data_IF_426545703488
#
_entry.id   IF_426545703488
#
_cell.length_a   1.000
_cell.length_b   1.000
_cell.length_c   1.000
_cell.angle_alpha   90.00
_cell.angle_beta   90.00
_cell.angle_gamma   90.00
#
_symmetry.space_group_name_H-M   'P 1'
#
loop_
_entity.id
_entity.type
_entity.pdbx_description
1 polymer ?
#
# COMPACT_ATOMS: atom_id res chain seq x y z
N UNK A 1 31.55 -41.54 12.64
CA UNK A 1 30.21 -41.95 12.18
C UNK A 1 29.05 -42.42 13.16
N UNK A 2 29.51 -43.23 14.45
CA UNK A 2 28.74 -44.44 14.72
C UNK A 2 28.35 -43.65 16.19
N UNK A 3 29.20 -42.82 16.49
CA UNK A 3 28.23 -41.43 17.90
C UNK A 3 26.79 -41.48 17.02
N UNK A 4 26.55 -40.56 16.00
CA UNK A 4 25.15 -40.14 15.57
C UNK A 4 24.31 -41.32 15.55
N UNK A 5 24.92 -42.50 15.49
CA UNK A 5 23.64 -43.52 15.26
C UNK A 5 23.48 -44.08 16.84
N UNK A 6 23.97 -43.86 17.70
CA UNK A 6 24.13 -44.52 19.14
C UNK A 6 23.07 -43.82 19.46
N UNK A 7 23.32 -41.72 19.52
CA UNK A 7 22.50 -40.94 20.30
C UNK A 7 21.22 -41.35 19.28
N UNK A 8 20.63 -40.53 18.40
CA UNK A 8 19.41 -41.39 17.79
C UNK A 8 18.45 -42.52 18.38
N UNK A 9 20.11 -44.16 18.40
CA UNK A 9 18.68 -45.03 18.95
C UNK A 9 18.73 -44.44 20.11
N UNK A 10 19.65 -44.30 21.13
CA UNK A 10 19.31 -43.61 22.44
C UNK A 10 18.00 -42.61 23.08
N UNK A 11 18.02 -41.41 22.35
CA UNK A 11 17.05 -40.52 22.26
C UNK A 11 15.16 -41.42 21.56
N UNK A 12 15.55 -42.58 20.86
CA UNK A 12 14.14 -43.51 20.22
C UNK A 12 13.87 -44.08 21.88
N UNK A 13 14.96 -44.74 22.73
CA UNK A 13 14.51 -45.47 23.38
C UNK A 13 14.14 -44.51 24.75
N UNK A 14 14.52 -43.34 25.17
CA UNK A 14 13.92 -42.39 26.16
C UNK A 14 12.32 -42.21 25.48
N UNK A 15 12.41 -41.91 24.15
CA UNK A 15 10.91 -41.31 23.95
C UNK A 15 9.96 -42.60 23.71
N UNK A 16 10.28 -43.80 23.68
CA UNK A 16 9.47 -44.85 24.19
C UNK A 16 9.61 -44.96 25.74
N UNK A 17 9.92 -44.88 26.64
CA UNK A 17 10.23 -44.92 27.61
C UNK A 17 9.32 -44.16 28.74
N UNK A 18 8.99 -42.41 28.32
CA UNK A 18 8.03 -41.65 28.82
C UNK A 18 6.94 -41.45 28.02
N UNK A 19 5.83 -42.21 27.86
CA UNK A 19 5.00 -42.12 26.81
C UNK A 19 4.33 -40.75 26.93
N UNK A 20 3.55 -40.63 28.27
CA UNK A 20 3.40 -39.29 28.47
C UNK A 20 3.57 -38.01 28.13
N UNK A 21 5.08 -37.66 28.51
CA UNK A 21 5.97 -36.71 28.16
C UNK A 21 5.76 -36.68 26.36
N UNK A 22 6.34 -37.66 25.52
CA UNK A 22 6.18 -37.74 24.54
C UNK A 22 5.32 -37.71 23.25
N UNK A 23 3.71 -38.19 24.16
CA UNK A 23 2.66 -38.03 23.53
C UNK A 23 1.85 -36.26 23.59
N UNK A 24 2.14 -35.54 24.94
CA UNK A 24 1.92 -34.11 25.09
C UNK A 24 3.14 -33.09 24.34
N UNK A 25 4.39 -33.42 23.76
CA UNK A 25 5.63 -33.22 23.06
C UNK A 25 4.82 -33.45 21.17
N UNK A 26 4.46 -34.64 20.81
CA UNK A 26 4.01 -34.64 19.85
C UNK A 26 2.79 -34.00 18.80
N UNK A 27 1.97 -33.72 19.91
CA UNK A 27 0.17 -33.41 19.85
C UNK A 27 1.10 -31.85 19.72
N UNK A 28 1.81 -31.18 20.29
CA UNK A 28 1.70 -29.75 20.75
C UNK A 28 2.80 -29.39 19.62
N UNK A 29 3.46 -30.15 18.84
CA UNK A 29 4.68 -29.83 17.60
C UNK A 29 3.82 -29.92 16.21
N UNK A 30 2.90 -30.90 16.25
CA UNK A 30 1.52 -31.00 15.31
C UNK A 30 0.55 -30.27 15.46
N UNK A 31 0.26 -29.75 16.57
CA UNK A 31 -0.59 -28.57 16.54
C UNK A 31 -0.56 -27.09 16.28
N UNK A 32 1.40 -27.26 16.39
CA UNK A 32 2.15 -25.56 15.50
C UNK A 32 2.15 -26.39 14.20
N UNK A 33 2.54 -26.99 13.77
CA UNK A 33 2.56 -27.74 12.19
C UNK A 33 1.35 -27.39 11.74
N UNK A 34 0.40 -27.81 12.25
CA UNK A 34 -0.91 -27.76 11.55
C UNK A 34 -1.22 -26.33 11.58
N UNK A 35 -1.42 -25.19 12.64
CA UNK A 35 -1.82 -23.94 12.15
C UNK A 35 -1.07 -23.78 11.07
N UNK A 36 0.34 -23.35 11.51
CA UNK A 36 0.93 -22.28 10.56
C UNK A 36 0.53 -22.99 8.62
N UNK A 37 0.76 -24.25 9.13
CA UNK A 37 0.03 -24.89 7.30
C UNK A 37 -1.52 -25.02 6.72
N UNK A 38 -2.22 -24.82 8.08
CA UNK A 38 -3.86 -24.27 7.40
C UNK A 38 -3.60 -22.10 7.21
N UNK A 39 -2.94 -21.93 7.83
CA UNK A 39 -2.58 -20.33 7.15
C UNK A 39 -2.24 -20.04 5.91
N UNK A 40 -0.83 -20.74 5.93
CA UNK A 40 -0.30 -20.56 4.58
C UNK A 40 -1.27 -21.58 3.47
N UNK A 41 -2.15 -22.61 4.04
CA UNK A 41 -3.06 -23.22 2.88
C UNK A 41 -3.91 -22.37 2.36
N UNK A 42 -4.63 -21.06 3.41
CA UNK A 42 -5.51 -20.85 2.80
C UNK A 42 -4.90 -19.32 1.83
N UNK A 43 -3.77 -18.75 2.05
CA UNK A 43 -3.14 -17.69 1.63
C UNK A 43 -3.02 -18.27 0.58
N UNK A 44 -2.29 -19.89 0.46
CA UNK A 44 -1.92 -20.21 -1.14
C UNK A 44 -3.00 -20.74 -1.79
N UNK A 45 -4.50 -21.01 -1.33
CA UNK A 45 -5.76 -20.90 -2.01
C UNK A 45 -6.37 -19.59 -2.90
N UNK A 46 -6.25 -18.96 -1.75
CA UNK A 46 -6.52 -17.55 -2.21
C UNK A 46 -5.79 -16.23 -3.10
N UNK A 47 -4.85 -16.43 -2.33
CA UNK A 47 -3.79 -15.50 -3.16
C UNK A 47 -2.50 -16.32 -3.95
N UNK A 48 -2.18 -16.88 -4.15
CA UNK A 48 -1.12 -17.51 -4.96
C UNK A 48 -1.18 -18.55 -5.79
N UNK A 49 -2.37 -19.34 -5.85
CA UNK A 49 -3.09 -20.29 -6.11
C UNK A 49 -2.92 -19.77 -7.90
N UNK A 50 -2.04 -19.92 -8.88
CA UNK A 50 -2.19 -19.12 -10.09
C UNK A 50 -3.18 -19.27 -10.68
N UNK A 51 -4.66 -18.62 -11.09
CA UNK A 51 -5.36 -18.97 -12.17
C UNK A 51 -5.31 -19.87 -13.35
N UNK A 52 -6.02 -20.37 -13.29
CA UNK A 52 -6.05 -21.66 -14.74
C UNK A 52 -5.69 -20.64 -15.71
N UNK A 53 -4.78 -19.85 -16.18
CA UNK A 53 -4.96 -19.13 -17.14
C UNK A 53 -4.62 -19.68 -18.68
N UNK A 54 -5.45 -20.02 -19.50
CA UNK A 54 -5.05 -20.18 -21.19
C UNK A 54 -3.98 -19.53 -21.50
N UNK A 55 -2.40 -20.03 -21.19
CA UNK A 55 -1.64 -19.79 -22.37
C UNK A 55 -0.94 -18.65 -21.78
N UNK A 56 -0.54 -18.63 -20.39
CA UNK A 56 0.11 -17.18 -19.53
C UNK A 56 1.58 -16.99 -20.50
N UNK A 57 1.83 -18.16 -21.55
CA UNK A 57 3.52 -17.69 -22.22
C UNK A 57 3.06 -16.66 -23.50
N UNK A 58 1.64 -16.42 -23.39
CA UNK A 58 1.47 -15.11 -24.55
C UNK A 58 0.87 -13.96 -23.66
N UNK A 59 1.09 -13.82 -22.53
CA UNK A 59 1.13 -12.62 -21.97
C UNK A 59 1.61 -11.71 -21.98
N UNK A 60 1.10 -10.53 -22.26
CA UNK A 60 2.23 -9.16 -22.66
C UNK A 60 1.80 -8.46 -21.29
N UNK A 61 3.43 -8.58 -20.43
CA UNK A 61 3.34 -7.72 -19.37
C UNK A 61 3.74 -6.10 -19.98
N UNK A 62 2.63 -5.41 -19.42
CA UNK A 62 2.77 -4.14 -18.89
C UNK A 62 3.31 -3.61 -18.18
N UNK A 63 4.82 -3.93 -17.81
CA UNK A 63 5.76 -3.19 -16.92
C UNK A 63 5.05 -2.03 -16.35
N UNK A 64 5.32 -1.91 -14.98
CA UNK A 64 5.64 -0.47 -14.39
C UNK A 64 6.68 1.03 -14.77
N UNK A 65 6.21 1.54 -15.42
CA UNK A 65 6.83 2.58 -16.23
C UNK A 65 8.56 2.86 -15.51
N UNK A 66 9.02 2.49 -16.33
CA UNK A 66 10.44 2.96 -16.20
C UNK A 66 11.41 2.67 -17.74
N UNK A 67 10.71 3.85 -18.49
CA UNK A 67 12.32 4.23 -19.54
C UNK A 67 11.43 5.85 -19.92
N UNK A 68 13.15 6.28 -20.03
CA UNK A 68 13.16 7.71 -20.33
C UNK A 68 12.37 8.28 -21.58
N UNK A 69 11.77 9.11 -21.33
CA UNK A 69 11.63 10.29 -22.38
C UNK A 69 10.35 10.23 -23.29
N UNK A 70 9.10 9.22 -23.00
CA UNK A 70 8.14 9.34 -24.22
C UNK A 70 6.83 10.13 -23.42
N UNK A 71 6.55 10.76 -23.83
CA UNK A 71 4.98 11.95 -23.48
C UNK A 71 3.45 10.87 -23.54
N UNK A 72 3.51 10.76 -22.49
CA UNK A 72 1.82 9.89 -22.31
C UNK A 72 1.21 11.08 -21.75
N UNK A 73 0.77 11.49 -22.58
CA UNK A 73 -0.66 12.68 -22.57
C UNK A 73 -1.49 11.59 -22.56
N UNK A 74 -1.93 11.08 -21.96
CA UNK A 74 -3.92 10.90 -21.55
C UNK A 74 -3.72 10.68 -20.40
N UNK A 75 -4.38 10.86 -19.86
CA UNK A 75 -4.85 11.32 -18.45
C UNK A 75 -6.49 10.55 -18.47
N UNK A 76 -6.32 9.47 -18.90
CA UNK A 76 -7.76 8.63 -18.93
C UNK A 76 -7.92 7.24 -18.47
N UNK A 77 -6.76 6.77 -18.70
CA UNK A 77 -7.42 5.25 -18.98
C UNK A 77 -6.09 4.05 -17.66
N UNK A 78 -5.51 4.96 -17.29
CA UNK A 78 -4.79 4.16 -15.96
C UNK A 78 -5.46 4.11 -14.69
N UNK A 79 -6.89 4.32 -15.17
CA UNK A 79 -8.42 3.83 -14.13
C UNK A 79 -8.82 2.44 -14.21
N UNK A 80 -8.59 1.60 -15.10
CA UNK A 80 -8.77 0.74 -15.01
C UNK A 80 -7.79 -0.90 -14.05
N UNK A 81 -6.80 -0.27 -13.87
CA UNK A 81 -5.41 -0.99 -13.59
C UNK A 81 -5.95 -1.59 -12.19
N UNK A 82 -5.94 -1.04 -10.87
CA UNK A 82 -5.75 -1.03 -9.49
C UNK A 82 -6.61 -2.84 -8.87
N UNK A 83 -8.41 -2.60 -9.78
CA UNK A 83 -9.54 -3.45 -9.18
C UNK A 83 -9.19 -5.14 -9.15
N UNK A 84 -8.10 -5.70 -8.56
CA UNK A 84 -8.41 -7.16 -8.77
C UNK A 84 -9.81 -7.80 -8.26
N UNK A 85 -10.48 -7.11 -7.07
CA UNK A 85 -11.61 -7.94 -7.07
C UNK A 85 -13.10 -7.24 -7.69
N UNK A 86 -12.80 -6.37 -8.28
CA UNK A 86 -14.05 -5.75 -8.76
C UNK A 86 -14.78 -6.76 -10.14
N UNK A 87 -16.27 -7.55 -9.54
CA UNK A 87 -17.13 -7.99 -10.75
C UNK A 87 -16.61 -7.94 -12.15
N UNK A 88 -16.58 -6.56 -12.57
CA UNK A 88 -16.27 -6.01 -13.88
C UNK A 88 -14.57 -7.10 -14.21
N UNK A 89 -14.36 -7.28 -13.48
CA UNK A 89 -12.91 -8.32 -13.97
C UNK A 89 -13.14 -10.03 -14.00
N UNK A 90 -14.66 -10.34 -14.09
CA UNK A 90 -14.68 -12.23 -14.27
C UNK A 90 -14.01 -12.28 -15.90
N UNK A 91 -14.30 -11.88 -16.68
CA UNK A 91 -13.37 -12.05 -18.02
C UNK A 91 -12.58 -11.52 -18.56
N UNK A 92 -11.72 -10.56 -17.58
CA UNK A 92 -10.61 -9.61 -18.05
C UNK A 92 -9.21 -10.00 -17.66
N UNK A 93 -8.80 -11.27 -18.18
CA UNK A 93 -7.57 -12.01 -17.10
C UNK A 93 -6.02 -11.04 -17.08
N UNK A 94 -6.12 -10.07 -18.60
CA UNK A 94 -4.83 -8.74 -18.18
C UNK A 94 -4.93 -8.40 -17.18
N UNK A 95 -6.39 -7.21 -16.95
CA UNK A 95 -6.17 -6.34 -16.14
C UNK A 95 -6.25 -7.50 -14.48
N UNK A 96 -6.69 -8.41 -13.99
CA UNK A 96 -6.85 -8.84 -13.42
C UNK A 96 -4.99 -9.04 -12.72
N UNK A 97 -3.94 -9.79 -13.70
CA UNK A 97 -2.63 -9.90 -13.50
C UNK A 97 -2.14 -9.02 -13.78
N UNK A 98 -2.46 -7.59 -14.35
CA UNK A 98 -2.31 -6.44 -13.66
C UNK A 98 -2.72 -5.75 -12.44
N UNK A 99 -3.41 -5.80 -11.84
CA UNK A 99 -3.80 -5.27 -10.85
C UNK A 99 -2.89 -6.06 -9.17
N UNK A 100 -3.02 -7.53 -9.79
CA UNK A 100 -2.14 -8.41 -9.00
C UNK A 100 -0.53 -7.92 -8.70
N UNK A 101 -0.01 -8.17 -9.79
CA UNK A 101 1.31 -7.22 -10.11
C UNK A 101 1.35 -5.71 -9.27
N UNK A 102 0.73 -4.90 -9.82
CA UNK A 102 0.47 -3.86 -9.20
C UNK A 102 0.07 -3.78 -7.76
N UNK A 103 -0.57 -4.84 -6.75
CA UNK A 103 -0.79 -5.04 -5.51
C UNK A 103 -1.89 -6.30 -5.65
N UNK A 104 -1.38 -7.16 -4.80
CA UNK A 104 -2.39 -8.63 -4.18
C UNK A 104 -3.41 -7.94 -2.78
N UNK A 105 -5.04 -7.93 -3.29
CA UNK A 105 -6.03 -7.46 -2.49
C UNK A 105 -6.32 -6.32 -2.66
N UNK A 106 -5.28 -6.06 -3.85
CA UNK A 106 -6.28 -4.05 -4.02
C UNK A 106 -7.48 -3.96 -4.49
N UNK A 107 -8.49 -3.56 -3.63
CA UNK A 107 -9.82 -2.81 -3.50
C UNK A 107 -9.96 -2.69 -5.00
N UNK A 108 -11.87 -2.36 -4.63
CA UNK A 108 -12.26 -2.20 -6.43
C UNK A 108 -12.43 -0.42 -6.36
N UNK A 109 -12.62 -0.17 -7.19
CA UNK A 109 -12.18 1.60 -7.33
C UNK A 109 -13.80 1.88 -6.63
N UNK A 110 -14.78 1.38 -6.64
CA UNK A 110 -16.08 1.65 -6.00
C UNK A 110 -15.60 1.77 -4.61
N UNK A 111 -14.50 0.97 -3.79
CA UNK A 111 -14.39 0.92 -2.92
C UNK A 111 -13.01 1.56 -2.40
N UNK A 112 -12.47 1.78 -3.35
CA UNK A 112 -11.06 3.03 -2.22
C UNK A 112 -10.29 3.69 -4.04
N UNK A 113 -9.66 4.71 -3.86
CA UNK A 113 -8.92 5.40 -5.23
C UNK A 113 -7.47 5.94 -4.13
N UNK A 114 -6.60 5.22 -4.93
CA UNK A 114 -5.47 5.83 -4.65
C UNK A 114 -4.45 6.58 -5.22
N UNK A 115 -5.18 8.35 -6.03
CA UNK A 115 -4.29 8.99 -6.49
C UNK A 115 -2.84 9.09 -6.45
N UNK A 116 -1.78 9.46 -6.83
CA UNK A 116 -0.25 9.70 -6.12
C UNK A 116 -0.31 11.16 -7.47
N UNK A 117 0.35 11.73 -6.30
CA UNK A 117 0.58 13.65 -6.96
C UNK A 117 2.10 13.18 -7.56
N UNK A 118 2.75 13.01 -8.46
CA UNK A 118 3.97 12.67 -8.90
C UNK A 118 4.55 14.09 -9.68
N UNK A 119 3.62 14.91 -10.47
CA UNK A 119 3.74 16.63 -10.94
C UNK A 119 3.01 17.49 -10.33
N UNK A 120 3.23 18.11 -10.80
CA UNK A 120 2.71 19.89 -10.55
C UNK A 120 1.66 20.01 -11.38
N UNK A 121 1.06 21.16 -11.50
CA UNK A 121 0.31 21.94 -12.45
C UNK A 121 1.07 22.19 -13.91
N UNK A 122 2.27 22.59 -13.70
CA UNK A 122 3.92 22.57 -14.66
C UNK A 122 4.10 21.58 -15.21
N UNK A 123 3.97 20.37 -14.74
CA UNK A 123 4.33 18.97 -15.10
C UNK A 123 5.77 18.75 -14.83
N UNK A 124 6.04 19.84 -14.11
CA UNK A 124 7.35 19.21 -13.05
C UNK A 124 7.02 18.29 -12.16
N UNK A 125 8.18 17.40 -12.10
CA UNK A 125 8.07 16.17 -10.84
C UNK A 125 7.89 16.95 -9.76
N UNK A 126 6.89 16.42 -8.64
CA UNK A 126 6.80 17.15 -7.30
C UNK A 126 8.10 16.78 -6.59
N UNK A 127 8.15 18.31 -6.08
CA UNK A 127 9.53 18.07 -5.06
C UNK A 127 9.15 19.22 -3.82
N UNK A 128 8.74 18.65 -2.46
CA UNK A 128 8.72 19.50 -1.03
C UNK A 128 9.52 20.37 -1.08
N UNK A 129 10.84 19.91 -1.44
CA UNK A 129 12.05 20.71 -0.93
C UNK A 129 12.33 22.09 -1.63
N UNK A 130 11.81 22.23 -2.59
CA UNK A 130 12.24 23.52 -3.47
C UNK A 130 10.33 24.46 -3.87
N UNK A 131 9.70 24.13 -3.18
CA UNK A 131 8.39 24.57 -3.81
C UNK A 131 7.32 24.33 -2.53
N UNK A 132 6.23 25.39 -2.58
CA UNK A 132 5.53 24.89 -1.93
C UNK A 132 3.74 24.84 -3.10
N UNK A 133 3.40 23.71 -2.19
CA UNK A 133 2.21 22.86 -2.92
C UNK A 133 0.57 23.55 -2.72
N UNK A 134 0.08 24.44 -2.59
CA UNK A 134 -1.37 24.74 -1.81
C UNK A 134 -2.64 24.14 -2.36
N UNK A 135 -2.59 22.99 -1.98
CA UNK A 135 -3.72 21.78 -3.03
C UNK A 135 -5.15 22.46 -1.89
N UNK A 136 -5.89 23.54 -2.99
CA UNK A 136 -7.11 24.33 -2.55
C UNK A 136 -8.69 22.99 -3.28
N UNK A 137 -9.68 22.94 -2.17
CA UNK A 137 -10.58 22.69 -2.60
C UNK A 137 -11.80 23.18 -2.33
N UNK A 138 -12.78 23.73 -3.04
CA UNK A 138 -14.36 24.21 -2.89
C UNK A 138 -14.98 23.80 -1.70
N UNK A 139 -15.55 24.20 -0.92
CA UNK A 139 -16.75 23.89 -0.17
C UNK A 139 -17.22 23.17 -0.78
N UNK A 140 -17.34 21.67 0.43
CA UNK A 140 -18.21 20.57 0.41
C UNK A 140 -17.49 19.85 -1.30
N UNK A 141 -16.72 20.20 -1.91
CA UNK A 141 -15.55 19.26 -3.12
C UNK A 141 -14.12 18.78 -2.89
N UNK A 142 -14.44 18.22 -1.02
CA UNK A 142 -13.21 17.55 -0.91
C UNK A 142 -14.09 16.27 -0.91
N UNK A 143 -12.93 15.82 -2.21
CA UNK A 143 -12.93 14.25 -2.63
C UNK A 143 -14.17 13.90 -2.22
N UNK A 144 -15.51 13.93 -3.41
CA UNK A 144 -16.82 13.06 -3.38
C UNK A 144 -16.70 11.65 -2.96
N UNK A 145 -16.88 11.14 -1.63
CA UNK A 145 -16.61 10.20 -1.22
C UNK A 145 -17.83 9.87 0.18
N UNK A 146 -18.18 8.48 0.27
CA UNK A 146 -19.25 8.65 1.22
C UNK A 146 -18.64 8.21 2.44
N UNK A 147 -17.12 7.44 2.94
CA UNK A 147 -16.89 7.19 4.11
C UNK A 147 -15.34 8.24 4.67
N UNK A 148 -14.36 8.38 4.32
CA UNK A 148 -13.31 9.12 4.60
C UNK A 148 -12.44 9.31 3.42
N UNK A 149 -11.37 10.34 3.56
CA UNK A 149 -10.30 10.50 2.51
C UNK A 149 -9.46 11.21 3.64
N UNK A 150 -7.80 10.17 3.09
CA UNK A 150 -6.71 10.53 3.59
C UNK A 150 -5.71 11.23 2.60
N UNK A 151 -4.84 12.03 2.92
CA UNK A 151 -3.55 12.56 2.08
C UNK A 151 -2.57 12.38 3.00
N UNK A 152 -1.44 10.90 2.33
CA UNK A 152 -0.57 10.77 3.23
C UNK A 152 0.89 11.09 2.80
N UNK A 153 2.13 11.11 3.31
CA UNK A 153 3.61 11.44 2.57
C UNK A 153 4.35 10.57 2.56
N UNK A 154 5.39 10.48 1.80
CA UNK A 154 5.86 9.29 1.52
C UNK A 154 7.35 9.53 1.22
N UNK A 155 8.28 9.26 1.74
CA UNK A 155 9.82 9.50 0.85
C UNK A 155 9.64 7.65 -0.08
N UNK A 156 10.24 8.14 -1.05
CA UNK A 156 10.89 7.44 -2.39
C UNK A 156 12.11 7.54 -2.65
N UNK A 157 12.53 6.53 -2.39
CA UNK A 157 12.11 4.85 -2.43
C UNK A 157 11.47 4.00 -1.60
N UNK A 158 12.13 4.49 -0.69
CA UNK A 158 12.23 3.91 0.78
C UNK A 158 10.63 3.32 1.12
N UNK A 159 9.73 3.94 0.72
CA UNK A 159 8.25 3.82 1.05
C UNK A 159 7.94 4.06 2.25
N UNK A 160 8.73 4.75 3.32
CA UNK A 160 8.71 5.30 4.53
C UNK A 160 7.99 6.50 4.42
N UNK A 161 7.45 6.80 5.85
CA UNK A 161 6.62 7.80 6.08
C UNK A 161 8.13 9.45 6.42
N UNK A 162 7.65 10.21 6.52
CA UNK A 162 8.05 11.76 6.03
C UNK A 162 8.74 12.01 7.53
N UNK A 163 9.65 11.58 7.98
CA UNK A 163 10.05 12.60 9.55
C UNK A 163 10.33 13.72 9.21
N UNK A 164 9.62 14.49 10.28
CA UNK A 164 9.22 15.77 10.75
C UNK A 164 9.13 16.54 11.45
N UNK A 165 9.47 17.82 11.86
CA UNK A 165 9.38 18.20 13.40
C UNK A 165 7.93 17.90 14.07
N UNK A 166 7.15 18.14 13.25
CA UNK A 166 5.72 17.87 13.88
C UNK A 166 5.30 16.82 13.96
N UNK A 167 5.53 15.38 13.36
CA UNK A 167 5.06 14.06 13.61
C UNK A 167 3.71 14.31 13.16
N UNK A 168 3.95 14.81 11.62
CA UNK A 168 2.55 14.91 11.17
C UNK A 168 2.84 13.72 10.08
N UNK A 169 2.45 12.79 9.36
CA UNK A 169 2.64 11.81 8.21
C UNK A 169 1.13 12.31 7.19
N UNK A 170 -0.06 11.94 7.80
CA UNK A 170 -1.06 12.70 7.64
C UNK A 170 -1.94 13.60 7.55
N UNK A 171 -2.94 14.44 6.54
CA UNK A 171 -3.88 15.05 6.76
C UNK A 171 -5.08 14.51 6.10
N UNK A 172 -6.26 13.85 6.86
CA UNK A 172 -7.78 13.03 6.38
C UNK A 172 -8.86 13.65 6.85
N UNK A 173 -10.11 13.71 6.46
CA UNK A 173 -11.34 13.61 6.32
C UNK A 173 -11.61 13.91 8.06
N UNK A 174 -11.37 12.69 9.09
CA UNK A 174 -11.58 13.07 10.67
C UNK A 174 -10.99 13.95 11.34
N UNK A 175 -9.58 14.54 10.41
CA UNK A 175 -9.23 15.88 10.87
C UNK A 175 -10.07 17.28 10.92
N UNK A 176 -10.84 17.41 9.83
CA UNK A 176 -11.49 18.64 9.64
C UNK A 176 -12.19 19.41 10.66
N UNK A 177 -12.68 18.94 11.75
CA UNK A 177 -12.87 20.22 12.85
C UNK A 177 -11.49 20.69 13.69
N UNK A 178 -10.12 20.25 13.45
CA UNK A 178 -8.86 20.77 13.67
C UNK A 178 -8.28 21.49 12.94
N UNK A 179 -8.86 21.48 11.25
CA UNK A 179 -8.43 21.81 10.07
C UNK A 179 -8.89 23.69 9.94
N UNK A 180 -8.37 24.73 9.29
CA UNK A 180 -8.51 26.03 9.04
C UNK A 180 -9.74 26.19 7.94
N UNK A 181 -10.57 25.91 7.86
CA UNK A 181 -11.24 26.09 6.42
C UNK A 181 -11.17 27.76 5.64
N UNK A 182 -11.09 28.09 4.59
CA UNK A 182 -10.63 29.30 4.18
C UNK A 182 -12.24 30.28 4.12
N UNK A 183 -12.03 31.41 3.70
CA UNK A 183 -13.03 32.50 4.13
C UNK A 183 -14.34 32.09 3.14
N UNK A 184 -14.34 31.25 2.31
CA UNK A 184 -15.19 31.03 1.41
C UNK A 184 -15.55 29.22 2.06
N UNK A 185 -15.18 29.19 2.60
CA UNK A 185 -16.08 27.67 3.16
C UNK A 185 -14.97 26.50 2.37
N UNK A 186 -13.89 26.75 1.80
CA UNK A 186 -12.84 26.08 1.25
C UNK A 186 -12.12 25.22 2.00
N UNK A 187 -11.27 24.15 1.80
CA UNK A 187 -9.81 23.89 2.45
C UNK A 187 -8.71 24.06 1.38
N UNK A 188 -7.75 25.09 1.57
CA UNK A 188 -6.08 24.62 1.78
C UNK A 188 -5.38 23.89 2.58
N UNK A 189 -5.04 22.55 2.04
CA UNK A 189 -3.55 21.85 2.32
C UNK A 189 -2.33 22.72 1.75
N UNK A 190 -1.84 22.85 2.58
CA UNK A 190 0.01 23.28 2.16
C UNK A 190 0.62 22.12 1.98
N UNK A 191 1.38 21.39 0.98
CA UNK A 191 2.44 20.23 0.74
C UNK A 191 4.13 21.13 0.71
N UNK A 192 4.76 21.52 2.01
CA UNK A 192 5.68 21.83 1.45
C UNK A 192 6.76 21.25 3.09
N UNK A 193 8.15 21.37 2.76
CA UNK A 193 9.29 21.01 4.08
C UNK A 193 9.01 21.94 5.06
N UNK A 194 9.18 23.34 4.69
CA UNK A 194 9.35 24.20 5.41
C UNK A 194 7.77 24.64 6.39
N UNK A 195 8.22 25.11 7.43
CA UNK A 195 6.99 25.49 7.77
C UNK A 195 5.84 26.63 6.97
N UNK A 196 4.78 26.88 6.64
CA UNK A 196 3.98 27.91 6.22
C UNK A 196 3.74 28.82 7.65
N UNK A 197 4.13 28.61 8.42
CA UNK A 197 3.96 29.61 9.60
C UNK A 197 2.71 29.41 10.72
N UNK A 198 2.36 29.55 11.56
CA UNK A 198 1.80 29.74 12.45
C UNK A 198 0.35 29.29 12.37
N UNK A 199 -0.28 30.47 11.56
CA UNK A 199 -1.60 30.70 10.92
C UNK A 199 -2.24 29.21 10.05
N UNK A 200 -1.15 28.96 9.63
CA UNK A 200 -1.28 27.43 8.63
C UNK A 200 -0.78 26.15 8.57
N UNK A 201 -0.03 26.16 9.98
CA UNK A 201 0.56 25.18 10.36
C UNK A 201 -1.00 24.18 10.39
N UNK A 202 -2.14 24.30 10.58
CA UNK A 202 -3.28 23.33 10.96
C UNK A 202 -3.51 22.78 9.75
N UNK A 203 -3.10 23.26 9.06
CA UNK A 203 -3.59 22.64 7.66
C UNK A 203 -2.11 22.52 6.39
N UNK A 204 -1.19 21.87 7.38
CA UNK A 204 0.05 21.84 6.75
C UNK A 204 0.49 20.51 6.96
N UNK A 205 0.99 19.59 5.74
CA UNK A 205 1.55 18.21 5.57
C UNK A 205 3.31 18.28 5.37
N UNK A 206 4.07 18.38 5.98
CA UNK A 206 5.23 18.32 6.41
C UNK A 206 6.02 17.33 5.01
N UNK A 207 6.55 17.91 3.99
CA UNK A 207 7.57 17.23 2.99
C UNK A 207 9.13 17.07 3.63
N UNK A 208 9.72 16.00 2.73
CA UNK A 208 10.91 15.80 2.96
C UNK A 208 11.78 16.97 2.41
N UNK A 209 12.96 17.16 2.95
CA UNK A 209 14.13 18.73 2.63
C UNK A 209 14.96 17.55 1.44
N UNK A 210 14.77 16.75 0.97
CA UNK A 210 15.57 15.93 0.03
C UNK A 210 14.99 16.18 -1.36
N UNK A 211 15.67 16.36 -2.86
CA UNK A 211 14.57 16.48 -3.92
C UNK A 211 14.71 14.54 -4.10
N UNK A 212 14.50 13.71 -3.77
CA UNK A 212 14.46 12.53 -3.98
C UNK A 212 12.46 12.91 -4.25
N UNK A 213 12.36 11.88 -4.79
CA UNK A 213 11.36 12.08 -5.56
C UNK A 213 10.11 11.55 -4.75
N UNK A 214 9.23 12.49 -3.56
CA UNK A 214 8.46 12.62 -2.91
C UNK A 214 7.62 12.70 -3.61
N UNK A 215 6.05 11.60 -3.04
CA UNK A 215 4.77 11.68 -3.55
C UNK A 215 3.65 11.60 -2.55
N UNK A 216 3.15 12.76 -2.02
CA UNK A 216 1.69 12.66 -1.53
C UNK A 216 1.03 11.66 -2.08
N UNK A 217 0.47 10.25 -1.47
CA UNK A 217 -0.32 9.70 -1.63
C UNK A 217 -1.78 9.86 -1.37
N UNK A 218 -2.88 10.60 -2.14
CA UNK A 218 -4.34 10.89 -1.85
C UNK A 218 -5.10 8.70 -1.71
N UNK A 219 -5.46 8.94 -0.54
CA UNK A 219 -6.33 7.74 -0.02
C UNK A 219 -7.58 8.36 0.08
N UNK A 220 -8.94 7.80 -1.04
CA UNK A 220 -10.25 8.10 -0.80
C UNK A 220 -10.87 6.90 -0.77
N UNK A 221 -11.16 6.48 0.01
CA UNK A 221 -12.69 5.69 -0.05
C UNK A 221 -13.98 5.91 -0.23
N UNK A 222 -14.47 4.90 -1.26
CA UNK A 222 -15.92 5.02 -2.09
C UNK A 222 -17.13 4.89 -1.09
#
# INVERSE_FOLDING_TARGET
>A
MSSLIQDIRHAIRQLLKSPGFTITAILSLACGIAATSAVFSVVWGVVMNPYPYAAPDRMVHFGPWRHHGQRLQRFGDHRRAMATTAPASRNHFLARATGTQMGIGANSRDETLYPILDKDADGQPFDGSKSEYPLHSAKGQFLPVNAFWSLTMYDLPSQLLVKNSINRYLINSPMLPHLKLDKDGGLTLYIQADSPGAEKQANWLPAPKVPHADRPLLLAEG
#
